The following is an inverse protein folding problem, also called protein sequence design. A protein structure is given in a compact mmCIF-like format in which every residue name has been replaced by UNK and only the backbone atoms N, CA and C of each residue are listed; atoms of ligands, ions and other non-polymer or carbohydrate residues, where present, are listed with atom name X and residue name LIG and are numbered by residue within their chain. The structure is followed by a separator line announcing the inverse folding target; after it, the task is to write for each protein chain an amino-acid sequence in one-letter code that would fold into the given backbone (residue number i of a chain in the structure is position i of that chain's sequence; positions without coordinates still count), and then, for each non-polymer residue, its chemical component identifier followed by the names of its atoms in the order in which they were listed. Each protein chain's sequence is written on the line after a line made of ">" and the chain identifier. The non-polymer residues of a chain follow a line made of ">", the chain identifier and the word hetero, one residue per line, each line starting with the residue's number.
data_IF_079742284676
#
_entry.id   IF_079742284676
#
_cell.length_a   1.000
_cell.length_b   1.000
_cell.length_c   1.000
_cell.angle_alpha   90.00
_cell.angle_beta   90.00
_cell.angle_gamma   90.00
#
_symmetry.space_group_name_H-M   'P 1'
#
loop_
_entity.id
_entity.type
_entity.pdbx_description
1 polymer ?
#
# COMPACT_ATOMS: atom_id res chain seq x y z
N UNK A 1 4.29 -0.08 -21.41
CA UNK A 1 3.22 -1.11 -21.09
C UNK A 1 2.17 -0.55 -21.03
N UNK A 2 0.89 -1.07 -20.30
CA UNK A 2 -0.67 -1.06 -19.45
C UNK A 2 -0.17 -0.41 -18.27
N UNK A 3 -1.00 0.26 -17.86
CA UNK A 3 -1.02 0.34 -16.37
C UNK A 3 -1.02 -0.83 -15.51
N UNK A 4 -1.47 -1.78 -15.79
CA UNK A 4 -1.93 -2.56 -15.13
C UNK A 4 -0.79 -4.07 -14.93
N UNK A 5 0.58 -3.48 -15.96
CA UNK A 5 1.48 -4.39 -15.92
C UNK A 5 2.82 -3.81 -15.64
N UNK A 6 2.39 -2.53 -14.81
CA UNK A 6 3.37 -1.64 -14.20
C UNK A 6 3.40 -1.80 -13.14
N UNK A 7 3.68 -3.08 -12.39
CA UNK A 7 3.31 -3.61 -11.01
C UNK A 7 4.38 -4.76 -10.85
N UNK A 8 4.93 -4.16 -9.47
CA UNK A 8 6.65 -5.07 -9.21
C UNK A 8 6.53 -6.52 -9.04
N UNK A 9 7.46 -7.37 -9.69
CA UNK A 9 7.24 -8.80 -9.99
C UNK A 9 7.74 -9.26 -8.50
N UNK A 10 8.64 -9.06 -7.79
CA UNK A 10 8.46 -9.29 -5.98
C UNK A 10 7.91 -9.03 -5.38
N UNK A 11 6.93 -8.28 -5.68
CA UNK A 11 6.18 -7.90 -4.45
C UNK A 11 5.07 -8.47 -4.57
N UNK A 12 4.37 -9.14 -6.13
CA UNK A 12 3.48 -9.68 -6.24
C UNK A 12 4.24 -11.40 -5.95
N UNK A 13 5.21 -11.57 -6.02
CA UNK A 13 5.80 -13.02 -5.34
C UNK A 13 5.38 -13.30 -4.07
N UNK A 14 5.95 -12.45 -3.25
CA UNK A 14 5.65 -11.61 -1.76
C UNK A 14 4.28 -12.15 -1.37
N UNK A 15 3.35 -11.41 -2.11
CA UNK A 15 1.95 -11.63 -1.78
C UNK A 15 1.58 -12.67 -2.01
N UNK A 16 1.59 -13.32 -3.10
CA UNK A 16 1.13 -14.85 -3.06
C UNK A 16 1.99 -15.84 -2.06
N UNK A 17 3.17 -15.68 -1.65
CA UNK A 17 4.19 -16.67 -0.82
C UNK A 17 3.29 -16.18 0.95
N UNK A 18 2.75 -15.26 1.19
CA UNK A 18 2.18 -14.81 2.30
C UNK A 18 0.82 -15.53 2.43
N UNK A 19 0.17 -15.10 1.25
CA UNK A 19 -1.15 -15.95 0.95
C UNK A 19 -0.77 -17.23 1.25
N UNK A 20 -0.44 -18.10 0.25
CA UNK A 20 0.08 -19.65 0.79
C UNK A 20 0.62 -19.60 2.16
N UNK A 21 0.65 -18.96 2.65
CA UNK A 21 1.14 -19.05 4.32
C UNK A 21 0.47 -18.34 5.22
N UNK A 22 -1.18 -18.77 4.82
CA UNK A 22 -2.20 -18.40 5.27
C UNK A 22 -2.20 -16.89 5.80
N UNK A 23 -1.37 -15.70 5.12
CA UNK A 23 -1.91 -14.77 5.61
C UNK A 23 -3.01 -14.00 4.89
N UNK A 24 -3.58 -13.08 5.75
CA UNK A 24 -4.45 -12.22 4.89
C UNK A 24 -3.67 -10.77 4.41
N UNK A 25 -3.65 -10.99 3.31
CA UNK A 25 -2.84 -9.21 2.50
C UNK A 25 -3.85 -8.19 2.30
N UNK A 26 -3.44 -7.17 2.53
CA UNK A 26 -4.19 -5.67 2.12
C UNK A 26 -3.50 -4.77 1.76
N UNK A 27 -4.24 -4.09 0.41
CA UNK A 27 -3.57 -2.49 0.55
C UNK A 27 -4.46 -1.47 0.97
N UNK A 28 -3.21 -0.60 1.60
CA UNK A 28 -3.57 0.38 2.47
C UNK A 28 -2.84 1.88 2.02
N UNK A 29 -3.61 2.57 1.00
CA UNK A 29 -3.37 3.80 0.30
C UNK A 29 -3.98 4.97 0.05
N UNK A 30 -3.20 5.85 0.19
CA UNK A 30 -3.42 7.49 -0.27
C UNK A 30 -4.65 7.35 -1.54
N UNK A 31 -4.46 6.48 -2.09
CA UNK A 31 -4.89 6.34 -3.70
C UNK A 31 -6.58 6.32 -3.28
N UNK A 32 -7.73 6.99 -4.27
CA UNK A 32 -9.18 5.98 -4.00
C UNK A 32 -9.52 5.47 -4.03
N UNK A 33 -10.06 4.58 -3.05
CA UNK A 33 -10.55 2.98 -2.79
C UNK A 33 -10.85 2.18 -3.81
N UNK A 34 -11.82 3.40 -4.92
CA UNK A 34 -13.03 2.98 -5.55
C UNK A 34 -12.47 3.14 -7.35
N UNK A 35 -11.17 3.67 -7.28
CA UNK A 35 -10.05 3.45 -8.14
C UNK A 35 -9.47 2.22 -8.81
N UNK A 36 -8.63 1.50 -6.97
CA UNK A 36 -8.17 0.81 -6.79
C UNK A 36 -9.04 -0.79 -7.18
N UNK A 37 -10.14 -0.51 -6.40
CA UNK A 37 -10.72 -1.89 -6.37
C UNK A 37 -11.12 -2.39 -7.76
N UNK A 38 -11.31 -2.23 -8.88
CA UNK A 38 -11.68 -2.85 -9.99
C UNK A 38 -10.41 -3.31 -10.64
N UNK A 39 -9.22 -3.44 -10.24
CA UNK A 39 -8.44 -4.45 -10.78
C UNK A 39 -7.33 -4.72 -9.67
N UNK A 40 -7.19 -4.45 -8.83
CA UNK A 40 -6.35 -4.67 -7.73
C UNK A 40 -6.55 -6.44 -7.52
N UNK A 41 -7.43 -7.63 -8.15
CA UNK A 41 -7.94 -8.25 -7.52
C UNK A 41 -7.27 -9.10 -8.92
N UNK A 42 -7.15 -8.69 -9.85
CA UNK A 42 -6.45 -9.20 -11.21
C UNK A 42 -4.89 -9.28 -11.42
N UNK A 43 -4.44 -7.96 -10.74
CA UNK A 43 -3.47 -7.11 -10.66
C UNK A 43 -2.25 -8.25 -9.68
N UNK A 44 -2.80 -8.54 -8.49
CA UNK A 44 -2.20 -8.74 -6.96
C UNK A 44 -2.89 -10.07 -6.65
N UNK A 45 -4.14 -9.87 -6.82
CA UNK A 45 -4.65 -11.38 -6.31
C UNK A 45 -5.62 -10.64 -4.40
N UNK A 46 -5.37 -9.09 -4.46
CA UNK A 46 -6.31 -8.81 -3.32
C UNK A 46 -7.79 -8.40 -3.57
N UNK A 47 -8.72 -8.84 -3.29
CA UNK A 47 -10.16 -8.78 -3.21
C UNK A 47 -10.76 -7.30 -2.53
N UNK A 48 -11.45 -7.01 -3.16
CA UNK A 48 -11.91 -5.84 -2.80
C UNK A 48 -12.51 -5.36 -1.22
N UNK A 49 -12.43 -6.31 -0.68
CA UNK A 49 -12.59 -6.14 0.90
C UNK A 49 -11.20 -6.09 1.77
N UNK A 50 -10.30 -6.32 1.07
CA UNK A 50 -9.23 -6.45 1.48
C UNK A 50 -8.10 -5.12 0.96
N UNK A 51 -8.76 -3.79 0.06
CA UNK A 51 -8.66 -2.69 -0.26
C UNK A 51 -9.22 -1.84 0.36
N UNK A 52 -8.28 -1.03 1.18
CA UNK A 52 -8.38 0.33 2.04
C UNK A 52 -8.01 1.60 1.18
N UNK A 53 -8.50 3.02 0.93
CA UNK A 53 -7.89 3.67 0.54
C UNK A 53 -8.76 5.13 0.52
N UNK A 54 -8.46 6.16 0.09
CA UNK A 54 -9.20 7.19 0.55
C UNK A 54 -10.39 7.19 0.14
N UNK A 55 -11.60 8.12 0.63
CA UNK A 55 -12.50 7.92 0.13
C UNK A 55 -13.91 9.07 0.21
N UNK A 56 -15.26 9.02 -0.67
CA UNK A 56 -15.87 10.20 -0.29
C UNK A 56 -17.11 9.57 0.18
N UNK A 57 -17.89 10.66 0.61
CA UNK A 57 -19.22 9.85 1.67
C UNK A 57 -20.25 9.50 0.17
N UNK A 58 -20.30 8.45 0.59
CA UNK A 58 -21.59 7.62 -0.06
C UNK A 58 -22.69 7.62 0.25
N UNK A 59 -23.94 7.72 -0.36
CA UNK A 59 -25.48 8.05 0.17
C UNK A 59 -26.00 7.18 -0.46
N UNK A 60 -26.98 5.92 0.48
CA UNK A 60 -27.33 5.52 -0.16
C UNK A 60 -29.11 6.24 -1.09
N UNK A 61 -29.62 5.87 -1.87
CA UNK A 61 -31.01 6.76 -2.53
C UNK A 61 -31.50 5.65 -3.40
N UNK A 62 -33.21 5.69 -3.48
CA UNK A 62 -33.76 5.21 -4.36
C UNK A 62 -33.88 5.72 -5.81
N UNK A 63 -33.40 5.56 -7.12
CA UNK A 63 -33.28 6.44 -8.32
C UNK A 63 -34.25 5.07 -9.03
N UNK A 64 -35.29 5.96 -9.69
CA UNK A 64 -36.37 4.82 -10.63
C UNK A 64 -36.78 3.47 -9.97
N UNK A 65 -37.06 3.35 -8.81
CA UNK A 65 -37.18 2.06 -8.08
C UNK A 65 -36.22 1.39 -7.53
N UNK A 66 -34.98 1.69 -8.19
CA UNK A 66 -33.80 1.03 -7.81
C UNK A 66 -32.82 1.88 -6.77
N UNK A 67 -32.08 0.45 -5.51
CA UNK A 67 -31.27 0.67 -4.69
C UNK A 67 -29.90 0.96 -5.75
N UNK A 68 -29.07 2.59 -5.43
CA UNK A 68 -27.91 2.92 -5.93
C UNK A 68 -27.19 3.88 -4.79
N UNK A 69 -25.76 3.61 -4.82
CA UNK A 69 -25.18 4.39 -4.06
C UNK A 69 -24.38 5.26 -5.00
N UNK A 70 -24.94 6.98 -4.29
CA UNK A 70 -24.34 8.03 -5.07
C UNK A 70 -23.12 8.09 -4.40
N UNK A 71 -21.64 9.04 -4.88
CA UNK A 71 -20.83 9.48 -4.27
C UNK A 71 -21.00 11.30 -4.08
N UNK A 72 -20.69 11.58 -3.13
CA UNK A 72 -20.82 12.88 -2.85
C UNK A 72 -19.71 13.66 -3.51
N UNK A 73 -19.52 14.86 -3.79
CA UNK A 73 -18.57 15.59 -3.42
C UNK A 73 -17.87 16.36 -2.31
N UNK A 74 -17.68 15.46 -1.11
CA UNK A 74 -17.40 15.69 0.04
C UNK A 74 -16.53 14.00 0.68
N UNK A 75 -15.01 14.79 1.19
CA UNK A 75 -13.77 13.47 1.66
C UNK A 75 -14.69 13.05 2.50
N UNK A 76 -14.79 11.66 2.91
CA UNK A 76 -15.00 11.07 3.93
C UNK A 76 -13.82 10.40 4.91
N UNK A 77 -12.94 9.77 3.98
CA UNK A 77 -11.89 9.68 4.75
C UNK A 77 -10.25 9.81 3.88
N UNK A 78 -9.24 10.41 4.19
CA UNK A 78 -7.94 10.29 3.49
C UNK A 78 -7.12 9.19 4.38
N UNK A 79 -6.80 8.02 3.51
CA UNK A 79 -6.09 7.03 3.94
C UNK A 79 -4.34 6.98 3.52
N UNK A 80 -3.83 8.26 3.94
CA UNK A 80 -2.49 9.02 4.02
C UNK A 80 -1.70 9.29 5.59
N UNK A 81 -0.66 9.39 5.22
CA UNK A 81 0.16 9.78 6.80
C UNK A 81 -0.93 8.69 8.13
N UNK A 82 -0.80 9.32 8.66
CA UNK A 82 -1.12 8.87 10.32
C UNK A 82 -2.57 8.31 9.71
N UNK A 83 -2.83 8.70 8.96
CA UNK A 83 -4.76 7.82 8.16
C UNK A 83 -4.32 6.66 7.97
N UNK A 84 -3.25 6.48 7.61
CA UNK A 84 -3.26 4.63 7.12
C UNK A 84 -3.09 3.67 8.46
N UNK A 85 -2.66 4.08 9.63
CA UNK A 85 -2.70 3.64 11.27
C UNK A 85 -4.35 3.01 11.16
N UNK A 86 -5.15 4.76 11.43
CA UNK A 86 -6.37 5.04 11.79
C UNK A 86 -7.47 3.97 10.97
N UNK A 87 -6.85 3.79 9.67
CA UNK A 87 -7.95 3.00 8.41
C UNK A 87 -7.24 1.84 8.64
N UNK A 88 -7.03 1.47 9.08
CA UNK A 88 -6.06 -0.34 9.42
C UNK A 88 -7.12 -0.31 10.69
N UNK A 89 -6.71 0.62 11.97
CA UNK A 89 -7.46 -0.05 13.62
C UNK A 89 -9.20 0.19 12.87
N UNK A 90 -9.81 1.23 11.99
CA UNK A 90 -11.15 1.08 11.89
C UNK A 90 -11.40 -0.16 10.93
N UNK A 91 -11.14 -0.18 9.84
CA UNK A 91 -11.48 -1.54 9.07
C UNK A 91 -10.79 -3.09 8.84
N UNK A 92 -9.82 -3.28 9.37
CA UNK A 92 -9.41 -4.46 10.17
C UNK A 92 -9.61 -4.78 11.15
N UNK A 93 -9.55 -3.72 12.72
CA UNK A 93 -9.66 -3.90 13.96
C UNK A 93 -8.35 -4.87 14.42
N UNK A 94 -7.22 -4.86 13.63
CA UNK A 94 -6.20 -5.94 13.88
C UNK A 94 -4.80 -5.30 13.48
N UNK A 95 -3.98 -5.07 14.56
CA UNK A 95 -2.59 -4.55 14.25
C UNK A 95 -1.24 -5.46 13.39
N UNK A 96 -1.43 -4.88 12.46
CA UNK A 96 -0.60 -5.99 11.05
C UNK A 96 0.77 -6.46 11.89
N UNK A 97 1.03 -7.89 11.51
CA UNK A 97 2.30 -8.57 11.99
C UNK A 97 3.73 -7.97 10.39
N UNK A 98 3.30 -7.41 9.70
CA UNK A 98 4.02 -7.06 8.14
C UNK A 98 3.07 -5.76 8.17
N UNK A 99 4.21 -5.11 7.29
CA UNK A 99 3.86 -3.70 6.80
C UNK A 99 4.67 -3.53 5.72
N UNK A 100 4.30 -3.17 4.25
CA UNK A 100 5.23 -2.35 3.52
C UNK A 100 5.08 -1.46 3.08
N UNK A 101 6.01 -0.42 2.63
CA UNK A 101 5.65 1.29 2.31
C UNK A 101 6.91 1.64 1.28
N UNK A 102 6.76 2.59 0.81
CA UNK A 102 7.83 2.86 -0.04
C UNK A 102 7.98 4.87 0.42
N UNK A 103 7.54 5.36 0.87
CA UNK A 103 7.42 6.84 0.93
C UNK A 103 7.08 7.29 2.56
N UNK A 104 7.80 8.82 3.10
CA UNK A 104 7.44 9.28 3.95
C UNK A 104 6.20 8.92 4.57
N UNK A 105 4.79 8.63 4.21
CA UNK A 105 3.64 8.88 4.34
C UNK A 105 3.40 7.39 4.91
N UNK A 106 4.41 6.41 5.00
CA UNK A 106 3.82 5.26 5.53
C UNK A 106 4.34 4.71 6.91
N UNK A 107 5.20 6.19 7.22
CA UNK A 107 5.80 5.79 8.57
C UNK A 107 4.88 5.98 9.41
N UNK A 108 3.42 6.31 9.49
CA UNK A 108 2.62 5.97 11.10
C UNK A 108 2.25 4.78 10.57
N UNK A 109 2.15 3.74 9.58
CA UNK A 109 1.48 2.52 9.16
C UNK A 109 2.52 1.63 9.86
N UNK A 110 3.80 1.79 9.35
CA UNK A 110 5.20 1.05 9.91
C UNK A 110 4.90 1.17 11.41
N UNK A 111 4.95 2.16 12.09
CA UNK A 111 5.38 2.30 12.94
C UNK A 111 4.36 1.80 14.45
N UNK A 112 3.09 1.73 13.65
CA UNK A 112 1.59 0.97 14.41
C UNK A 112 2.28 0.06 14.19
N UNK A 113 2.62 -0.84 12.79
CA UNK A 113 2.57 -2.31 12.91
C UNK A 113 3.82 -2.82 13.63
N UNK A 114 4.73 -2.29 14.05
CA UNK A 114 6.24 -2.28 14.83
C UNK A 114 5.84 -2.33 16.56
N UNK A 115 4.85 -1.50 16.74
CA UNK A 115 4.92 -1.41 17.91
C UNK A 115 3.92 -2.32 19.05
N UNK A 116 4.38 -3.32 17.79
CA UNK A 116 3.44 -5.10 18.59
C UNK A 116 4.36 -5.96 19.68
N UNK A 117 3.56 -6.43 20.69
CA UNK A 117 5.17 -7.41 21.65
C UNK A 117 5.57 -8.83 20.98
N UNK A 118 5.30 -8.72 19.53
CA UNK A 118 5.49 -10.13 18.85
C UNK A 118 6.82 -9.73 18.14
N UNK A 119 6.89 -11.00 17.22
CA UNK A 119 7.85 -10.19 15.70
C UNK A 119 6.90 -9.54 14.64
N UNK A 120 7.73 -8.60 14.71
CA UNK A 120 6.79 -7.74 13.35
C UNK A 120 8.08 -7.31 12.32
N UNK A 121 7.35 -7.06 10.86
CA UNK A 121 8.46 -6.58 9.81
C UNK A 121 7.72 -5.74 8.91
N UNK A 122 8.71 -4.39 9.66
CA UNK A 122 8.68 -3.19 9.21
C UNK A 122 9.70 -2.96 7.60
N UNK A 123 9.56 -2.70 6.37
CA UNK A 123 10.13 -2.66 5.29
C UNK A 123 9.91 -1.37 4.51
N UNK A 124 10.73 -0.66 3.77
CA UNK A 124 10.52 0.37 2.85
C UNK A 124 11.07 -0.17 1.69
N UNK A 125 10.75 -0.47 0.34
CA UNK A 125 11.16 0.34 -1.07
C UNK A 125 11.71 1.06 -1.61
N UNK A 126 12.93 0.82 -1.76
CA UNK A 126 14.01 2.16 -1.65
C UNK A 126 14.05 2.07 -3.45
N UNK A 127 13.44 3.25 -4.19
CA UNK A 127 13.60 3.35 -5.86
C UNK A 127 14.97 3.80 -5.98
N UNK A 128 15.84 2.79 -6.39
CA UNK A 128 17.43 3.18 -6.48
C UNK A 128 18.11 3.02 -7.73
N UNK A 129 17.13 2.26 -8.78
CA UNK A 129 17.09 1.50 -10.08
C UNK A 129 16.93 2.61 -11.18
N UNK A 130 17.56 3.45 -12.18
CA UNK A 130 17.28 4.26 -12.48
C UNK A 130 17.07 3.95 -14.31
N UNK A 131 17.89 2.39 -14.16
CA UNK A 131 18.29 2.08 -15.48
C UNK A 131 16.66 0.86 -15.99
N UNK A 132 16.11 0.46 -14.81
CA UNK A 132 14.54 -0.94 -14.92
C UNK A 132 13.54 -0.01 -14.26
N UNK A 133 13.70 1.03 -13.86
CA UNK A 133 12.52 1.75 -13.03
C UNK A 133 13.01 3.52 -13.08
N UNK A 134 12.38 4.32 -11.93
CA UNK A 134 13.41 5.38 -11.35
C UNK A 134 13.73 5.49 -10.15
N UNK A 135 14.99 6.88 -9.70
CA UNK A 135 16.24 6.47 -8.94
C UNK A 135 15.29 7.65 -8.31
N UNK A 136 14.54 7.97 -6.74
CA UNK A 136 13.94 8.79 -6.43
C UNK A 136 14.24 8.75 -4.81
N UNK A 137 14.18 9.66 -4.22
CA UNK A 137 14.08 9.43 -2.50
C UNK A 137 13.51 10.82 -1.84
N UNK A 138 14.71 11.30 -1.17
CA UNK A 138 14.68 12.67 -0.45
C UNK A 138 14.13 13.87 -0.87
N UNK A 139 14.13 13.97 -2.33
CA UNK A 139 13.71 15.46 -2.99
C UNK A 139 12.90 15.00 -3.77
N UNK A 140 12.30 13.90 -3.68
CA UNK A 140 10.87 13.42 -4.64
C UNK A 140 9.79 14.59 -4.62
N UNK A 141 9.17 14.46 -5.28
CA UNK A 141 7.96 16.02 -5.41
C UNK A 141 6.71 14.50 -5.14
N UNK A 142 6.95 12.86 -5.53
CA UNK A 142 5.97 12.23 -5.71
C UNK A 142 6.53 11.19 -4.82
N UNK A 143 6.25 10.81 -3.48
CA UNK A 143 6.83 9.36 -2.96
C UNK A 143 8.19 9.83 -2.11
N UNK A 144 8.29 11.04 -1.77
CA UNK A 144 9.31 11.47 -1.12
C UNK A 144 9.51 10.48 0.54
N UNK A 145 10.73 9.38 -0.11
CA UNK A 145 11.40 8.90 1.04
C UNK A 145 12.96 10.00 1.50
N UNK A 146 12.44 10.44 2.52
CA UNK A 146 13.59 11.16 3.59
C UNK A 146 14.15 10.61 4.87
N UNK A 147 12.55 10.70 5.76
CA UNK A 147 12.84 10.45 6.92
C UNK A 147 12.59 8.59 7.27
N UNK A 148 12.37 8.35 6.11
CA UNK A 148 11.76 6.41 5.85
C UNK A 148 13.81 5.87 6.05
N UNK A 149 14.28 7.01 5.48
CA UNK A 149 15.69 6.02 5.59
C UNK A 149 16.38 6.21 6.78
N UNK A 150 16.32 7.69 7.30
CA UNK A 150 16.55 7.67 8.41
C UNK A 150 16.45 6.32 9.41
N UNK A 151 15.07 6.79 9.49
CA UNK A 151 15.05 5.56 10.53
C UNK A 151 14.79 4.10 10.50
N UNK A 152 15.41 3.95 9.23
CA UNK A 152 15.46 2.55 8.69
C UNK A 152 16.99 2.07 8.78
N UNK A 153 18.38 3.22 8.73
CA UNK A 153 19.30 3.30 9.37
C UNK A 153 19.43 2.38 10.79
N UNK A 154 18.57 3.66 12.22
CA UNK A 154 18.50 3.33 13.14
C UNK A 154 17.67 2.26 13.76
N UNK A 155 17.07 1.02 12.57
CA UNK A 155 17.08 -0.43 13.30
C UNK A 155 16.00 -0.53 13.17
N UNK A 156 15.41 -1.84 13.34
CA UNK A 156 14.05 -2.09 13.25
C UNK A 156 13.10 -2.15 11.93
N UNK A 157 13.75 -1.81 10.72
CA UNK A 157 12.98 -1.69 9.39
C UNK A 157 13.95 -1.70 8.26
N UNK A 158 13.72 -2.56 7.43
CA UNK A 158 14.14 -3.06 6.46
C UNK A 158 14.45 -2.39 5.05
N UNK A 159 15.45 -1.71 4.49
CA UNK A 159 15.40 -0.95 3.01
C UNK A 159 15.45 -2.14 1.91
N UNK A 160 14.17 -2.08 1.15
CA UNK A 160 14.91 -2.87 -0.27
C UNK A 160 15.47 -1.87 -1.23
N UNK A 161 16.57 -2.29 -1.26
CA UNK A 161 17.39 -1.84 -2.70
C UNK A 161 17.20 -2.64 -3.73
N UNK A 162 16.33 -1.40 -4.71
CA UNK A 162 15.31 -2.03 -5.80
C UNK A 162 16.55 -2.56 -6.76
N UNK A 163 17.86 -1.69 -7.01
CA UNK A 163 18.42 -2.38 -8.36
C UNK A 163 19.33 -3.45 -7.74
N UNK A 164 19.63 -3.58 -6.14
CA UNK A 164 20.47 -4.51 -6.04
C UNK A 164 19.98 -6.11 -5.18
N UNK A 165 18.32 -5.67 -5.06
CA UNK A 165 18.17 -6.91 -4.47
C UNK A 165 17.34 -7.44 -5.23
N UNK A 166 16.23 -6.83 -6.35
CA UNK A 166 15.42 -7.47 -7.20
C UNK A 166 16.53 -7.83 -8.22
N UNK A 167 16.04 -8.88 -8.95
CA UNK A 167 16.42 -9.49 -10.40
C UNK A 167 15.56 -8.84 -11.41
N UNK A 168 14.36 -8.44 -11.29
CA UNK A 168 13.56 -8.08 -12.18
C UNK A 168 12.26 -7.40 -11.45
N UNK A 169 12.16 -6.21 -12.23
CA UNK A 169 11.28 -5.11 -11.88
C UNK A 169 9.75 -5.49 -12.17
N UNK A 170 9.48 -5.64 -13.31
CA UNK A 170 8.23 -5.94 -13.83
C UNK A 170 8.00 -6.90 -14.37
N UNK A 171 7.05 -7.77 -14.63
CA UNK A 171 7.19 -8.56 -15.05
C UNK A 171 7.30 -8.96 -16.28
N UNK A 172 8.00 -9.86 -17.38
CA UNK A 172 7.95 -9.87 -18.79
C UNK A 172 6.35 -9.98 -19.01
N UNK A 173 6.31 -9.93 -20.41
CA UNK A 173 5.14 -9.93 -21.30
C UNK A 173 4.85 -11.04 -22.07
#
# INVERSE_FOLDING_TARGET
>A
RKYTDLTFQPMKELIAYLQQNDFKTYIVSGGGVEFMRPWTKTAYGIVPEQVIGSSVVTEFRMKDGKPVLVRQPKVFFIDDKEGKAIAIQKFIGRRPIASFGNADHDIPMIQWTLAGDRRRLGMIVHHTDAEREFAYDRKSIVGTLDKGIDRAQKGGWHLIDMAKDWKTVFAEQ
#
